data_IF_067919724233
#
_entry.id   IF_067919724233
#
_cell.length_a   1.000
_cell.length_b   1.000
_cell.length_c   1.000
_cell.angle_alpha   90.00
_cell.angle_beta   90.00
_cell.angle_gamma   90.00
#
_symmetry.space_group_name_H-M   'P 1'
#
loop_
_entity.id
_entity.type
_entity.pdbx_description
1 polymer ?
2 non-polymer ?
#
# COMPACT_ATOMS: atom_id res chain seq x y z
N UNK A 12 -37.28 -16.37 -39.26
CA UNK A 12 -36.88 -15.23 -38.45
C UNK A 12 -36.38 -14.10 -39.34
N UNK A 13 -36.80 -12.87 -39.03
CA UNK A 13 -36.41 -11.73 -39.84
C UNK A 13 -34.90 -11.52 -39.81
N UNK A 14 -34.33 -11.39 -38.61
CA UNK A 14 -32.90 -11.19 -38.47
C UNK A 14 -32.29 -12.20 -37.49
N UNK A 15 -31.21 -11.82 -36.84
CA UNK A 15 -30.46 -12.67 -35.92
C UNK A 15 -30.73 -12.30 -34.47
N UNK A 16 -30.49 -13.22 -33.52
CA UNK A 16 -30.59 -12.86 -32.10
C UNK A 16 -29.25 -12.46 -31.49
N UNK A 17 -28.29 -12.04 -32.33
CA UNK A 17 -26.98 -11.64 -31.85
C UNK A 17 -26.30 -10.80 -32.93
N UNK A 18 -25.44 -9.85 -32.54
CA UNK A 18 -24.74 -9.04 -33.54
C UNK A 18 -23.32 -9.54 -33.79
N UNK A 19 -22.53 -8.76 -34.53
CA UNK A 19 -21.14 -9.11 -34.78
C UNK A 19 -20.31 -9.03 -33.51
N UNK A 29 -8.41 -7.94 -41.60
CA UNK A 29 -7.27 -8.50 -42.32
C UNK A 29 -6.44 -9.39 -41.41
N UNK A 30 -5.44 -10.07 -41.99
CA UNK A 30 -4.61 -10.98 -41.21
C UNK A 30 -3.76 -10.21 -40.22
N UNK A 31 -3.11 -9.13 -40.68
CA UNK A 31 -2.31 -8.31 -39.78
C UNK A 31 -3.17 -7.67 -38.70
N UNK A 32 -4.38 -7.24 -39.07
CA UNK A 32 -5.30 -6.72 -38.06
C UNK A 32 -5.78 -7.81 -37.12
N UNK A 33 -5.97 -9.03 -37.65
CA UNK A 33 -6.29 -10.16 -36.78
C UNK A 33 -5.10 -10.57 -35.93
N UNK A 34 -3.88 -10.19 -36.33
CA UNK A 34 -2.71 -10.48 -35.53
C UNK A 34 -2.53 -9.50 -34.38
N UNK A 35 -2.93 -8.24 -34.57
CA UNK A 35 -2.86 -7.27 -33.48
C UNK A 35 -3.86 -7.61 -32.39
N UNK A 36 -4.86 -8.42 -32.69
CA UNK A 36 -5.80 -8.90 -31.69
C UNK A 36 -5.28 -10.15 -31.02
N UNK A 37 -4.53 -10.96 -31.75
CA UNK A 37 -3.92 -12.15 -31.17
C UNK A 37 -2.78 -11.77 -30.22
N UNK A 38 -2.11 -10.65 -30.46
CA UNK A 38 -1.05 -10.21 -29.56
C UNK A 38 -1.61 -9.48 -28.35
N UNK A 39 -2.67 -8.69 -28.55
CA UNK A 39 -3.28 -7.96 -27.45
C UNK A 39 -3.96 -8.91 -26.46
N UNK A 40 -4.47 -10.04 -26.95
CA UNK A 40 -5.11 -11.00 -26.06
C UNK A 40 -4.11 -11.90 -25.34
N UNK A 41 -2.88 -11.97 -25.82
CA UNK A 41 -1.86 -12.86 -25.26
C UNK A 41 -1.28 -12.23 -24.00
N UNK A 42 -1.88 -12.57 -22.85
CA UNK A 42 -1.40 -12.13 -21.55
C UNK A 42 -1.58 -13.29 -20.56
N UNK A 43 -0.54 -13.54 -19.76
CA UNK A 43 -0.59 -14.58 -18.74
C UNK A 43 0.28 -14.15 -17.57
N UNK A 44 0.52 -15.08 -16.62
CA UNK A 44 1.26 -14.76 -15.41
C UNK A 44 1.78 -16.01 -14.73
N UNK A 45 3.07 -16.09 -14.42
CA UNK A 45 3.60 -17.21 -13.64
C UNK A 45 3.39 -16.98 -12.15
N UNK A 46 3.54 -18.07 -11.38
CA UNK A 46 3.34 -18.01 -9.93
C UNK A 46 4.55 -18.58 -9.22
N UNK A 47 5.65 -17.84 -9.20
CA UNK A 47 6.83 -18.19 -8.42
C UNK A 47 7.40 -16.92 -7.80
N UNK A 48 7.51 -15.87 -8.61
CA UNK A 48 7.82 -14.55 -8.07
C UNK A 48 6.72 -14.06 -7.16
N UNK A 49 5.52 -14.61 -7.29
CA UNK A 49 4.41 -14.23 -6.44
C UNK A 49 4.64 -14.75 -5.02
N UNK A 50 4.04 -14.05 -4.04
CA UNK A 50 4.06 -14.48 -2.66
C UNK A 50 2.62 -14.68 -2.17
N UNK A 51 2.41 -15.59 -1.20
CA UNK A 51 1.03 -15.91 -0.80
C UNK A 51 0.31 -14.77 -0.09
N UNK A 52 0.17 -13.64 -0.78
CA UNK A 52 -0.54 -12.49 -0.25
C UNK A 52 -1.10 -11.68 -1.41
N UNK A 53 -2.30 -11.16 -1.24
CA UNK A 53 -2.86 -10.23 -2.20
C UNK A 53 -2.21 -8.86 -2.04
N UNK A 54 -2.28 -8.05 -3.10
CA UNK A 54 -1.80 -6.68 -2.99
C UNK A 54 -2.65 -5.87 -2.02
N UNK A 55 -3.92 -6.25 -1.85
CA UNK A 55 -4.74 -5.63 -0.82
C UNK A 55 -4.22 -5.98 0.58
N UNK A 56 -3.59 -7.14 0.72
CA UNK A 56 -3.00 -7.52 2.01
C UNK A 56 -1.63 -6.88 2.20
N UNK A 57 -0.85 -6.77 1.12
CA UNK A 57 0.44 -6.09 1.20
C UNK A 57 0.27 -4.64 1.61
N UNK A 58 -0.76 -3.97 1.08
CA UNK A 58 -1.00 -2.60 1.47
C UNK A 58 -1.57 -2.50 2.88
N UNK A 59 -2.22 -3.56 3.38
CA UNK A 59 -2.75 -3.53 4.75
C UNK A 59 -1.64 -3.37 5.78
N UNK A 60 -0.39 -3.63 5.41
CA UNK A 60 0.73 -3.49 6.36
C UNK A 60 0.98 -2.05 6.76
N UNK A 61 0.30 -1.07 6.15
CA UNK A 61 0.43 0.31 6.61
C UNK A 61 -0.03 0.46 8.05
N UNK A 62 -0.98 -0.37 8.47
CA UNK A 62 -1.54 -0.32 9.81
C UNK A 62 -0.73 -1.11 10.83
N UNK A 63 0.44 -1.61 10.44
CA UNK A 63 1.27 -2.38 11.37
C UNK A 63 1.66 -1.54 12.58
N UNK A 64 1.93 -0.26 12.36
CA UNK A 64 2.28 0.64 13.45
C UNK A 64 1.18 1.67 13.68
N UNK A 65 -0.06 1.19 13.84
CA UNK A 65 -1.19 2.09 14.09
C UNK A 65 -1.06 2.83 15.43
N UNK A 66 -0.24 2.30 16.35
CA UNK A 66 -0.08 2.95 17.65
C UNK A 66 0.44 4.37 17.50
N UNK A 67 1.20 4.64 16.43
CA UNK A 67 1.66 6.01 16.18
C UNK A 67 0.50 6.94 15.87
N UNK A 68 -0.59 6.41 15.31
CA UNK A 68 -1.77 7.23 15.04
C UNK A 68 -2.53 7.51 16.34
N UNK A 69 -2.73 6.48 17.16
CA UNK A 69 -3.35 6.69 18.46
C UNK A 69 -2.50 7.62 19.32
N UNK A 70 -1.17 7.54 19.19
CA UNK A 70 -0.30 8.47 19.89
C UNK A 70 -0.40 9.88 19.32
N UNK A 71 -0.68 10.00 18.03
CA UNK A 71 -0.78 11.32 17.40
C UNK A 71 -2.06 12.04 17.77
N UNK A 72 -3.17 11.30 17.87
CA UNK A 72 -4.46 11.92 18.17
C UNK A 72 -4.59 12.38 19.61
N UNK A 73 -3.65 11.99 20.48
CA UNK A 73 -3.72 12.35 21.89
C UNK A 73 -2.78 13.48 22.28
N UNK A 74 -1.87 13.87 21.40
CA UNK A 74 -0.92 14.94 21.70
C UNK A 74 -1.54 16.30 21.35
N UNK A 75 -1.34 17.27 22.23
CA UNK A 75 -1.89 18.61 22.08
C UNK A 75 -1.01 19.53 21.24
N UNK A 76 0.18 19.08 20.84
CA UNK A 76 1.09 19.90 20.07
C UNK A 76 1.05 19.47 18.61
N UNK A 77 0.72 20.35 17.67
CA UNK A 77 0.64 19.92 16.26
C UNK A 77 1.95 19.40 15.69
N UNK A 78 3.08 19.99 16.09
CA UNK A 78 4.36 19.54 15.55
C UNK A 78 4.74 18.18 16.15
N UNK A 79 4.26 17.87 17.35
CA UNK A 79 4.43 16.52 17.88
C UNK A 79 3.49 15.55 17.19
N UNK A 80 2.28 16.00 16.84
CA UNK A 80 1.42 15.21 15.98
C UNK A 80 2.05 15.01 14.61
N UNK A 81 2.74 16.04 14.11
CA UNK A 81 3.39 15.94 12.81
C UNK A 81 4.52 14.92 12.84
N UNK A 82 5.28 14.88 13.93
CA UNK A 82 6.36 13.90 14.04
C UNK A 82 5.81 12.48 14.00
N UNK A 83 4.67 12.24 14.67
CA UNK A 83 4.10 10.91 14.68
C UNK A 83 3.59 10.51 13.29
N UNK A 84 2.89 11.43 12.62
CA UNK A 84 2.43 11.15 11.26
C UNK A 84 3.63 10.98 10.33
N UNK A 85 4.68 11.77 10.54
CA UNK A 85 5.91 11.58 9.78
C UNK A 85 6.52 10.22 10.07
N UNK A 86 6.53 9.82 11.34
CA UNK A 86 7.05 8.49 11.69
C UNK A 86 6.14 7.39 11.17
N UNK A 87 4.83 7.62 11.18
CA UNK A 87 3.90 6.60 10.68
C UNK A 87 4.06 6.39 9.18
N UNK A 88 4.26 7.47 8.43
CA UNK A 88 4.45 7.34 6.99
C UNK A 88 5.71 6.54 6.67
N UNK A 89 6.76 6.73 7.47
CA UNK A 89 7.99 5.96 7.27
C UNK A 89 7.78 4.52 7.68
N UNK A 90 7.11 4.28 8.80
CA UNK A 90 6.87 2.91 9.26
C UNK A 90 5.95 2.15 8.34
N UNK A 91 5.16 2.84 7.52
CA UNK A 91 4.23 2.15 6.64
C UNK A 91 4.97 1.45 5.50
N UNK A 92 5.94 2.13 4.90
CA UNK A 92 6.73 1.56 3.81
C UNK A 92 7.99 0.86 4.34
N UNK A 93 8.06 0.59 5.64
CA UNK A 93 9.26 0.02 6.23
C UNK A 93 9.36 -1.49 6.03
N UNK A 94 8.24 -2.19 6.11
CA UNK A 94 8.23 -3.64 6.03
C UNK A 94 8.52 -4.18 4.63
N UNK A 95 8.94 -3.36 3.67
CA UNK A 95 9.21 -3.80 2.31
C UNK A 95 10.64 -4.26 2.12
N UNK A 96 11.33 -4.64 3.19
CA UNK A 96 12.73 -5.04 3.11
C UNK A 96 12.84 -6.55 3.08
N UNK A 97 13.71 -7.05 2.19
CA UNK A 97 13.94 -8.47 1.95
C UNK A 97 12.70 -9.19 1.43
N UNK A 98 11.64 -8.45 1.11
CA UNK A 98 10.40 -9.05 0.63
C UNK A 98 10.30 -8.85 -0.88
N UNK A 99 11.22 -9.51 -1.59
CA UNK A 99 11.27 -9.47 -3.06
C UNK A 99 10.22 -10.35 -3.72
N UNK A 100 9.14 -10.68 -3.02
CA UNK A 100 8.07 -11.50 -3.58
C UNK A 100 6.87 -10.64 -3.94
N UNK A 101 6.46 -10.75 -5.20
CA UNK A 101 5.32 -9.97 -5.67
C UNK A 101 4.03 -10.46 -5.03
N UNK A 102 3.14 -9.57 -4.62
CA UNK A 102 1.81 -10.00 -4.18
C UNK A 102 0.92 -10.30 -5.38
N UNK A 103 -0.09 -11.14 -5.12
CA UNK A 103 -1.03 -11.51 -6.17
C UNK A 103 -1.80 -10.27 -6.63
N UNK A 104 -1.72 -9.99 -7.93
CA UNK A 104 -2.45 -8.88 -8.52
C UNK A 104 -3.94 -9.08 -8.30
N UNK A 105 -4.60 -8.20 -7.54
CA UNK A 105 -5.99 -8.46 -7.16
C UNK A 105 -6.92 -8.47 -8.38
N UNK A 106 -7.76 -9.49 -8.47
CA UNK A 106 -8.75 -9.56 -9.52
C UNK A 106 -9.78 -8.45 -9.35
N UNK A 107 -10.43 -8.09 -10.45
CA UNK A 107 -11.41 -7.02 -10.42
C UNK A 107 -12.56 -7.38 -9.49
N UNK A 108 -12.78 -6.53 -8.48
CA UNK A 108 -13.80 -6.78 -7.49
C UNK A 108 -13.32 -7.47 -6.24
N UNK A 109 -12.05 -7.83 -6.17
CA UNK A 109 -11.51 -8.50 -4.99
C UNK A 109 -11.48 -7.52 -3.81
N UNK A 110 -11.78 -8.05 -2.62
CA UNK A 110 -11.82 -7.23 -1.41
C UNK A 110 -10.98 -7.88 -0.33
N UNK A 111 -10.74 -7.12 0.74
CA UNK A 111 -10.05 -7.63 1.91
C UNK A 111 -10.37 -6.73 3.10
N UNK A 112 -10.47 -7.34 4.27
CA UNK A 112 -10.76 -6.63 5.51
C UNK A 112 -9.96 -7.24 6.66
N UNK A 113 -9.47 -6.37 7.53
CA UNK A 113 -8.71 -6.80 8.69
C UNK A 113 -9.12 -5.98 9.89
N UNK A 114 -9.53 -6.65 10.96
CA UNK A 114 -9.96 -6.01 12.20
C UNK A 114 -9.05 -6.51 13.31
N UNK A 115 -8.04 -5.71 13.66
CA UNK A 115 -7.15 -6.03 14.77
C UNK A 115 -7.73 -5.43 16.04
N UNK A 116 -8.18 -6.29 16.96
CA UNK A 116 -8.84 -5.82 18.16
C UNK A 116 -7.87 -5.09 19.09
N UNK A 117 -6.63 -5.57 19.17
CA UNK A 117 -5.66 -4.98 20.08
C UNK A 117 -5.06 -3.70 19.51
N UNK A 118 -4.81 -3.65 18.20
CA UNK A 118 -4.22 -2.45 17.60
C UNK A 118 -5.23 -1.31 17.55
N UNK A 119 -6.53 -1.62 17.41
CA UNK A 119 -7.55 -0.60 17.46
C UNK A 119 -7.87 0.03 16.12
N UNK A 120 -8.13 -0.79 15.11
CA UNK A 120 -8.49 -0.28 13.80
C UNK A 120 -9.26 -1.35 13.05
N UNK A 121 -10.01 -0.91 12.04
CA UNK A 121 -10.68 -1.80 11.09
C UNK A 121 -10.53 -1.20 9.70
N UNK A 122 -10.15 -2.03 8.73
CA UNK A 122 -9.80 -1.57 7.40
C UNK A 122 -10.54 -2.35 6.33
N UNK A 123 -11.02 -1.64 5.30
CA UNK A 123 -11.61 -2.22 4.11
C UNK A 123 -10.76 -1.85 2.91
N UNK A 124 -10.69 -2.76 1.95
CA UNK A 124 -9.92 -2.52 0.73
C UNK A 124 -10.53 -3.32 -0.40
N UNK A 125 -11.05 -2.64 -1.42
CA UNK A 125 -11.64 -3.28 -2.58
C UNK A 125 -10.81 -2.95 -3.81
N UNK A 126 -10.46 -3.98 -4.58
CA UNK A 126 -9.78 -3.79 -5.87
C UNK A 126 -10.75 -3.10 -6.81
N UNK A 127 -10.60 -1.78 -6.97
CA UNK A 127 -11.59 -0.98 -7.66
C UNK A 127 -11.35 -0.90 -9.16
N UNK A 128 -10.19 -1.32 -9.65
CA UNK A 128 -9.89 -1.23 -11.08
C UNK A 128 -8.76 -2.17 -11.42
N UNK A 129 -8.94 -2.98 -12.46
CA UNK A 129 -7.88 -3.86 -12.93
C UNK A 129 -7.10 -3.27 -14.10
N UNK A 130 -7.65 -2.26 -14.76
CA UNK A 130 -6.98 -1.57 -15.86
C UNK A 130 -7.28 -0.09 -15.75
N UNK A 131 -6.38 0.71 -15.12
CA UNK A 131 -5.14 0.24 -14.51
C UNK A 131 -5.35 -0.42 -13.15
N UNK A 132 -4.39 -1.24 -12.70
CA UNK A 132 -4.54 -1.92 -11.41
C UNK A 132 -4.56 -0.95 -10.24
N UNK A 133 -5.72 -0.35 -9.98
CA UNK A 133 -5.88 0.61 -8.89
C UNK A 133 -6.52 -0.11 -7.70
N UNK A 134 -5.96 0.11 -6.51
CA UNK A 134 -6.48 -0.46 -5.28
C UNK A 134 -6.87 0.65 -4.33
N UNK A 135 -8.09 0.59 -3.81
CA UNK A 135 -8.61 1.59 -2.88
C UNK A 135 -8.90 0.94 -1.53
N UNK A 136 -8.63 1.68 -0.46
CA UNK A 136 -8.79 1.17 0.88
C UNK A 136 -9.40 2.24 1.78
N UNK A 137 -9.84 1.81 2.96
CA UNK A 137 -10.42 2.70 3.95
C UNK A 137 -10.30 2.05 5.32
N UNK A 138 -9.74 2.80 6.28
CA UNK A 138 -9.54 2.31 7.64
C UNK A 138 -10.03 3.35 8.64
N UNK A 139 -10.58 2.88 9.74
CA UNK A 139 -11.11 3.74 10.79
C UNK A 139 -10.70 3.20 12.16
N UNK A 140 -10.57 4.10 13.12
CA UNK A 140 -10.16 3.70 14.45
C UNK A 140 -11.28 2.97 15.19
N UNK A 141 -10.89 1.98 15.99
CA UNK A 141 -11.87 1.23 16.76
C UNK A 141 -12.53 2.08 17.83
N UNK A 142 -11.83 3.09 18.35
CA UNK A 142 -12.37 4.00 19.34
C UNK A 142 -12.68 5.38 18.75
N UNK A 143 -12.90 5.45 17.44
CA UNK A 143 -13.31 6.68 16.76
C UNK A 143 -12.29 7.80 16.97
N UNK A 144 -11.02 7.48 16.74
CA UNK A 144 -9.94 8.45 16.90
C UNK A 144 -9.31 8.90 15.60
N UNK A 145 -9.44 8.13 14.52
CA UNK A 145 -8.88 8.52 13.24
C UNK A 145 -9.65 7.85 12.12
N UNK A 146 -9.40 8.32 10.90
CA UNK A 146 -9.91 7.72 9.67
C UNK A 146 -8.78 7.72 8.65
N UNK A 147 -8.44 6.55 8.12
CA UNK A 147 -7.30 6.38 7.23
C UNK A 147 -7.76 5.74 5.94
N UNK A 148 -7.53 6.42 4.81
CA UNK A 148 -7.97 5.90 3.53
C UNK A 148 -7.05 6.43 2.43
N UNK A 149 -7.19 5.84 1.25
CA UNK A 149 -6.39 6.25 0.12
C UNK A 149 -6.49 5.24 -1.01
N UNK A 150 -5.80 5.56 -2.10
CA UNK A 150 -5.77 4.70 -3.27
C UNK A 150 -4.34 4.66 -3.82
N UNK A 151 -3.97 3.51 -4.35
CA UNK A 151 -2.61 3.28 -4.86
C UNK A 151 -2.69 2.56 -6.19
N UNK A 152 -1.98 3.10 -7.19
CA UNK A 152 -1.81 2.42 -8.48
C UNK A 152 -0.33 2.26 -8.75
N UNK A 153 0.21 1.05 -8.74
CA UNK A 153 1.64 0.84 -8.98
C UNK A 153 1.98 0.90 -10.47
N UNK A 154 2.72 1.95 -10.84
CA UNK A 154 3.21 2.08 -12.22
C UNK A 154 4.58 1.43 -12.31
N UNK A 155 4.65 0.29 -13.00
CA UNK A 155 5.89 -0.47 -13.10
C UNK A 155 6.71 0.03 -14.28
N UNK A 156 7.97 0.37 -14.02
CA UNK A 156 8.90 0.86 -15.03
C UNK A 156 10.11 -0.05 -15.06
N UNK A 157 10.40 -0.62 -16.24
CA UNK A 157 11.62 -1.40 -16.43
C UNK A 157 12.72 -0.50 -16.96
N UNK A 158 13.89 -0.57 -16.34
CA UNK A 158 15.02 0.26 -16.75
C UNK A 158 16.31 -0.42 -16.34
N UNK A 159 17.25 -0.54 -17.28
CA UNK A 159 18.54 -1.13 -16.97
C UNK A 159 18.40 -2.54 -16.44
N UNK A 160 19.07 -2.80 -15.32
CA UNK A 160 19.02 -4.10 -14.66
C UNK A 160 18.16 -4.08 -13.40
N UNK A 161 17.21 -3.15 -13.33
CA UNK A 161 16.34 -3.00 -12.17
C UNK A 161 14.91 -2.76 -12.63
N UNK A 162 13.99 -2.73 -11.68
CA UNK A 162 12.58 -2.49 -11.95
C UNK A 162 12.02 -1.58 -10.85
N UNK A 163 11.41 -0.48 -11.26
CA UNK A 163 10.79 0.47 -10.34
C UNK A 163 9.30 0.19 -10.21
N UNK A 164 8.70 0.79 -9.17
CA UNK A 164 7.27 0.67 -8.93
C UNK A 164 6.84 1.94 -8.20
N UNK A 165 6.17 2.83 -8.91
CA UNK A 165 5.79 4.13 -8.37
C UNK A 165 4.38 4.06 -7.82
N UNK A 166 4.18 4.13 -6.50
CA UNK A 166 2.82 4.06 -5.95
C UNK A 166 2.04 5.34 -6.19
N UNK A 167 1.28 5.38 -7.28
CA UNK A 167 0.53 6.56 -7.65
C UNK A 167 -0.76 6.63 -6.84
N UNK A 168 -0.95 7.72 -6.12
CA UNK A 168 -2.13 7.91 -5.31
C UNK A 168 -1.81 8.69 -4.05
N UNK A 169 -2.84 9.32 -3.48
CA UNK A 169 -2.69 10.16 -2.30
C UNK A 169 -3.18 9.41 -1.07
N UNK A 170 -2.36 9.39 -0.03
CA UNK A 170 -2.73 8.81 1.26
C UNK A 170 -3.41 9.90 2.08
N UNK A 171 -4.42 9.51 2.86
CA UNK A 171 -5.20 10.45 3.66
C UNK A 171 -5.38 9.91 5.06
N UNK A 172 -4.97 10.68 6.06
CA UNK A 172 -5.12 10.33 7.47
C UNK A 172 -5.87 11.45 8.16
N UNK A 173 -7.12 11.18 8.55
CA UNK A 173 -7.98 12.16 9.20
C UNK A 173 -7.88 11.97 10.70
N UNK A 174 -7.27 12.92 11.39
CA UNK A 174 -7.23 12.91 12.86
C UNK A 174 -8.56 13.47 13.36
N UNK A 175 -9.39 12.59 13.92
CA UNK A 175 -10.77 12.94 14.20
C UNK A 175 -10.88 13.97 15.32
N UNK A 176 -10.32 13.65 16.49
CA UNK A 176 -10.52 14.51 17.65
C UNK A 176 -9.82 15.85 17.54
N UNK A 177 -8.90 16.02 16.59
CA UNK A 177 -8.23 17.30 16.38
C UNK A 177 -8.79 18.07 15.20
N UNK A 178 -9.76 17.51 14.49
CA UNK A 178 -10.40 18.18 13.33
C UNK A 178 -9.36 18.57 12.28
N UNK A 179 -8.42 17.67 12.01
CA UNK A 179 -7.38 17.90 11.02
C UNK A 179 -7.18 16.63 10.21
N UNK A 180 -6.46 16.77 9.10
CA UNK A 180 -6.18 15.64 8.22
C UNK A 180 -4.82 15.84 7.56
N UNK A 181 -4.14 14.72 7.31
CA UNK A 181 -2.82 14.73 6.69
C UNK A 181 -2.88 13.98 5.37
N UNK A 182 -2.10 14.46 4.39
CA UNK A 182 -2.03 13.85 3.08
C UNK A 182 -0.58 13.81 2.61
N UNK A 183 -0.21 12.71 1.96
CA UNK A 183 1.15 12.56 1.43
C UNK A 183 1.12 11.50 0.33
N UNK A 184 2.30 11.24 -0.24
CA UNK A 184 2.46 10.27 -1.32
C UNK A 184 3.63 9.36 -1.02
N UNK A 185 3.41 8.06 -1.07
CA UNK A 185 4.47 7.10 -0.78
C UNK A 185 5.58 7.21 -1.83
N UNK A 186 6.82 6.92 -1.45
CA UNK A 186 7.93 7.05 -2.39
C UNK A 186 8.01 5.85 -3.33
N UNK A 187 8.81 6.02 -4.39
CA UNK A 187 8.95 4.99 -5.40
C UNK A 187 9.76 3.82 -4.86
N UNK A 188 9.27 2.60 -5.11
CA UNK A 188 9.97 1.39 -4.73
C UNK A 188 10.66 0.80 -5.95
N UNK A 189 11.91 0.38 -5.78
CA UNK A 189 12.73 -0.14 -6.86
C UNK A 189 13.32 -1.48 -6.47
N UNK A 190 13.38 -2.40 -7.43
CA UNK A 190 13.94 -3.74 -7.23
C UNK A 190 15.19 -3.83 -8.09
N UNK A 191 16.35 -3.76 -7.45
CA UNK A 191 17.62 -3.75 -8.15
C UNK A 191 18.10 -5.17 -8.45
N UNK A 192 18.91 -5.29 -9.49
CA UNK A 192 19.57 -6.54 -9.90
C UNK A 192 18.55 -7.68 -10.00
N UNK A 193 17.75 -7.62 -11.05
CA UNK A 193 16.69 -8.59 -11.26
C UNK A 193 17.01 -9.60 -12.37
N UNK A 194 17.79 -9.20 -13.38
CA UNK A 194 18.11 -10.06 -14.52
C UNK A 194 18.81 -11.32 -14.03
N UNK A 195 20.05 -11.18 -13.59
CA UNK A 195 20.84 -12.31 -13.09
C UNK A 195 21.75 -11.83 -11.97
N UNK A 196 21.16 -11.22 -10.95
CA UNK A 196 21.94 -10.68 -9.86
C UNK A 196 21.30 -10.85 -8.50
N UNK A 197 21.65 -9.99 -7.55
CA UNK A 197 21.21 -10.07 -6.17
C UNK A 197 20.02 -9.14 -5.98
N UNK A 198 18.83 -9.72 -5.79
CA UNK A 198 17.62 -8.91 -5.61
C UNK A 198 17.64 -8.24 -4.24
N UNK A 199 17.61 -6.91 -4.24
CA UNK A 199 17.47 -6.15 -3.00
C UNK A 199 16.60 -4.93 -3.27
N UNK A 200 15.64 -4.68 -2.36
CA UNK A 200 14.64 -3.65 -2.54
C UNK A 200 15.15 -2.33 -1.99
N UNK A 201 14.92 -1.26 -2.73
CA UNK A 201 15.26 0.08 -2.28
C UNK A 201 14.09 0.99 -2.55
N UNK A 202 13.83 1.92 -1.64
CA UNK A 202 12.75 2.89 -1.76
C UNK A 202 13.34 4.29 -1.71
N UNK A 203 13.03 5.09 -2.74
CA UNK A 203 13.48 6.47 -2.81
C UNK A 203 12.35 7.32 -3.38
N UNK A 204 12.52 8.64 -3.26
CA UNK A 204 11.56 9.59 -3.73
C UNK A 204 11.46 10.76 -2.77
N UNK A 205 10.40 11.55 -2.94
CA UNK A 205 10.15 12.72 -2.12
C UNK A 205 8.73 12.65 -1.59
N UNK A 206 8.59 12.65 -0.27
CA UNK A 206 7.30 12.59 0.39
C UNK A 206 7.05 13.92 1.11
N UNK A 207 5.87 14.49 0.91
CA UNK A 207 5.50 15.74 1.55
C UNK A 207 4.17 15.55 2.26
N UNK A 208 4.17 15.70 3.59
CA UNK A 208 2.97 15.57 4.40
C UNK A 208 2.46 16.97 4.72
N UNK A 209 1.16 17.18 4.57
CA UNK A 209 0.53 18.48 4.74
C UNK A 209 -0.49 18.39 5.86
N UNK A 210 -0.36 19.27 6.85
CA UNK A 210 -1.37 19.45 7.89
C UNK A 210 -2.31 20.54 7.41
N UNK A 211 -3.49 20.14 6.93
CA UNK A 211 -4.41 21.09 6.31
C UNK A 211 -5.07 22.03 7.31
N UNK A 212 -4.96 21.76 8.61
CA UNK A 212 -5.52 22.67 9.60
C UNK A 212 -4.51 23.71 10.07
N UNK A 213 -3.31 23.25 10.45
CA UNK A 213 -2.29 24.14 10.98
C UNK A 213 -1.33 24.67 9.92
N UNK A 214 -1.36 24.11 8.70
CA UNK A 214 -0.45 24.52 7.66
C UNK A 214 0.95 23.94 7.78
N UNK A 215 1.18 23.03 8.71
CA UNK A 215 2.49 22.43 8.86
C UNK A 215 2.78 21.47 7.71
N UNK A 216 4.00 21.55 7.17
CA UNK A 216 4.45 20.67 6.11
C UNK A 216 5.68 19.90 6.58
N UNK A 217 5.68 18.59 6.35
CA UNK A 217 6.81 17.73 6.66
C UNK A 217 7.36 17.18 5.36
N UNK A 218 8.53 17.66 4.96
CA UNK A 218 9.22 17.16 3.78
C UNK A 218 10.11 16.00 4.18
N UNK A 219 10.03 14.91 3.42
CA UNK A 219 10.87 13.74 3.64
C UNK A 219 11.55 13.36 2.33
N UNK A 220 12.88 13.22 2.38
CA UNK A 220 13.67 12.88 1.21
C UNK A 220 14.24 11.49 1.40
N UNK A 221 13.59 10.50 0.79
CA UNK A 221 14.13 9.13 0.74
C UNK A 221 15.30 9.13 -0.23
N UNK A 222 16.51 9.20 0.32
CA UNK A 222 17.72 9.19 -0.50
C UNK A 222 17.91 7.85 -1.19
N UNK A 223 18.54 7.86 -2.36
CA UNK A 223 18.76 6.63 -3.13
C UNK A 223 20.18 6.08 -2.94
N UNK A 224 20.42 4.87 -3.45
CA UNK A 224 21.73 4.25 -3.34
C UNK A 224 22.82 5.12 -3.94
N UNK A 225 22.44 5.91 -4.96
CA UNK A 225 23.38 6.79 -5.62
C UNK A 225 24.67 6.09 -5.99
N UNK A 230 25.95 4.93 2.00
CA UNK A 230 24.61 5.52 1.97
C UNK A 230 23.68 4.67 1.11
N UNK A 231 22.60 4.18 1.70
CA UNK A 231 21.69 3.29 0.99
C UNK A 231 20.22 3.65 1.26
N UNK A 232 19.76 3.41 2.48
CA UNK A 232 18.35 3.59 2.83
C UNK A 232 18.12 4.80 3.72
N UNK A 233 18.98 5.81 3.63
CA UNK A 233 18.86 6.99 4.48
C UNK A 233 17.61 7.78 4.12
N UNK A 234 17.01 8.39 5.14
CA UNK A 234 15.83 9.23 4.98
C UNK A 234 16.07 10.49 5.80
N UNK A 235 16.19 11.62 5.11
CA UNK A 235 16.39 12.91 5.75
C UNK A 235 15.25 13.85 5.40
N UNK A 236 14.85 14.68 6.34
CA UNK A 236 13.76 15.60 6.11
C UNK A 236 13.66 16.64 7.21
N UNK A 237 12.53 17.33 7.21
CA UNK A 237 12.30 18.41 8.17
C UNK A 237 10.80 18.64 8.29
N UNK A 238 10.44 19.42 9.32
CA UNK A 238 9.06 19.81 9.57
C UNK A 238 9.01 21.32 9.72
N UNK A 239 8.17 21.98 8.93
CA UNK A 239 8.03 23.43 8.96
C UNK A 239 6.57 23.80 9.09
N UNK A 240 6.32 25.08 9.35
CA UNK A 240 4.99 25.63 9.59
C UNK A 240 4.48 26.33 8.33
N UNK A 241 3.48 27.19 8.49
CA UNK A 241 2.96 27.94 7.35
C UNK A 241 3.94 29.02 6.91
N UNK A 242 4.59 29.67 7.87
CA UNK A 242 5.58 30.70 7.56
C UNK A 242 6.88 30.13 6.99
N UNK A 243 6.94 28.82 6.77
CA UNK A 243 8.09 28.15 6.18
C UNK A 243 9.35 28.36 7.03
N UNK A 244 9.32 27.74 8.21
CA UNK A 244 10.43 27.78 9.16
C UNK A 244 10.64 26.38 9.71
N UNK A 245 11.84 25.85 9.54
CA UNK A 245 12.14 24.51 10.03
C UNK A 245 12.00 24.44 11.54
N UNK A 246 11.10 23.57 12.01
CA UNK A 246 10.87 23.36 13.43
C UNK A 246 11.57 22.12 13.96
N UNK A 247 11.57 21.03 13.17
CA UNK A 247 12.26 19.80 13.53
C UNK A 247 13.01 19.29 12.32
N UNK A 248 14.12 18.60 12.57
CA UNK A 248 14.93 17.99 11.52
C UNK A 248 14.85 16.48 11.68
N UNK A 249 14.33 15.81 10.67
CA UNK A 249 14.14 14.36 10.70
C UNK A 249 15.26 13.67 9.94
N UNK A 250 15.75 12.57 10.50
CA UNK A 250 16.78 11.78 9.84
C UNK A 250 16.67 10.33 10.32
N UNK A 251 17.27 9.43 9.56
CA UNK A 251 17.27 8.02 9.87
C UNK A 251 17.20 7.21 8.60
N UNK A 252 16.89 5.92 8.77
CA UNK A 252 16.75 4.99 7.66
C UNK A 252 15.40 4.31 7.74
N UNK A 253 14.74 4.19 6.58
CA UNK A 253 13.40 3.58 6.55
C UNK A 253 13.43 2.10 6.87
N UNK A 254 14.60 1.47 6.90
CA UNK A 254 14.75 0.09 7.32
C UNK A 254 15.22 -0.04 8.76
N UNK A 255 15.30 1.08 9.49
CA UNK A 255 15.81 1.06 10.86
C UNK A 255 14.98 1.92 11.79
N UNK A 256 15.08 3.23 11.68
CA UNK A 256 14.47 4.13 12.65
C UNK A 256 14.31 5.51 12.05
N UNK A 257 13.71 6.41 12.81
CA UNK A 257 13.52 7.80 12.41
C UNK A 257 13.64 8.68 13.64
N UNK A 258 14.50 9.69 13.57
CA UNK A 258 14.77 10.59 14.68
C UNK A 258 14.26 11.99 14.39
N UNK A 259 14.10 12.78 15.45
CA UNK A 259 13.70 14.17 15.36
C UNK A 259 14.65 14.99 16.23
N UNK A 260 15.54 15.73 15.59
CA UNK A 260 16.54 16.52 16.29
C UNK A 260 16.31 17.99 15.95
N UNK A 261 16.90 18.86 16.77
CA UNK A 261 16.78 20.29 16.54
C UNK A 261 17.41 20.65 15.19
N UNK A 262 16.78 21.51 14.40
CA UNK A 262 17.32 21.81 13.06
C UNK A 262 18.69 22.47 13.09
N UNK A 263 19.00 23.26 14.12
CA UNK A 263 20.28 23.97 14.16
C UNK A 263 21.43 22.98 14.30
N UNK A 264 21.32 22.05 15.24
CA UNK A 264 22.38 21.06 15.43
C UNK A 264 22.38 19.98 14.35
N UNK A 265 21.36 19.92 13.50
CA UNK A 265 21.33 18.92 12.44
C UNK A 265 22.23 19.33 11.27
N UNK A 266 22.15 20.59 10.85
CA UNK A 266 22.95 21.05 9.72
C UNK A 266 24.43 21.08 10.01
N UNK A 267 24.83 21.02 11.28
CA UNK A 267 26.22 21.02 11.68
C UNK A 267 26.86 19.62 11.60
N UNK A 268 26.30 18.72 10.80
CA UNK A 268 26.85 17.38 10.63
C UNK A 268 26.77 17.01 9.16
N UNK A 269 27.92 16.74 8.55
CA UNK A 269 27.98 16.38 7.13
C UNK A 269 29.16 15.45 6.87
N UNK A 296 24.46 -6.56 -3.60
CA UNK A 296 23.54 -6.00 -2.62
C UNK A 296 24.35 -5.13 -1.70
N UNK A 297 24.41 -3.85 -2.02
CA UNK A 297 25.22 -2.93 -1.22
C UNK A 297 24.90 -3.11 0.24
N UNK A 298 25.77 -2.68 1.14
CA UNK A 298 25.56 -2.86 2.57
C UNK A 298 25.42 -1.52 3.31
N UNK A 301 24.73 1.98 9.36
CA UNK A 301 23.93 2.29 10.53
C UNK A 301 23.76 3.79 10.71
N UNK A 302 22.85 4.18 11.60
CA UNK A 302 22.51 5.58 11.82
C UNK A 302 23.50 6.18 12.83
N UNK A 303 23.73 7.48 12.69
CA UNK A 303 24.57 8.26 13.60
C UNK A 303 23.65 9.15 14.43
N UNK A 304 23.51 8.83 15.72
CA UNK A 304 22.57 9.54 16.58
C UNK A 304 23.14 10.93 16.89
N UNK A 305 22.49 11.95 16.35
CA UNK A 305 22.91 13.34 16.61
C UNK A 305 22.64 13.67 18.07
N UNK A 306 23.54 14.39 18.76
CA UNK A 306 23.25 14.79 20.14
C UNK A 306 21.96 15.58 20.23
N UNK A 307 21.16 15.25 21.25
CA UNK A 307 19.87 15.90 21.43
C UNK A 307 18.78 15.35 20.55
N UNK A 308 18.86 14.08 20.16
CA UNK A 308 17.89 13.47 19.28
C UNK A 308 16.78 12.78 20.07
N UNK A 309 15.64 12.57 19.41
CA UNK A 309 14.50 11.90 19.98
C UNK A 309 14.10 10.77 19.03
N UNK A 310 14.06 9.55 19.56
CA UNK A 310 13.70 8.38 18.76
C UNK A 310 12.19 8.38 18.56
N UNK A 311 11.75 8.75 17.34
CA UNK A 311 10.32 8.76 17.05
C UNK A 311 9.78 7.35 16.87
N UNK A 312 10.55 6.49 16.21
CA UNK A 312 10.10 5.14 15.90
C UNK A 312 11.30 4.32 15.44
N UNK A 313 11.26 3.03 15.72
CA UNK A 313 12.24 2.09 15.21
C UNK A 313 11.52 0.81 14.78
N UNK A 314 12.21 0.01 13.98
CA UNK A 314 11.59 -1.18 13.40
C UNK A 314 11.34 -2.22 14.48
N UNK A 315 10.23 -2.96 14.34
CA UNK A 315 9.98 -4.12 15.18
C UNK A 315 10.72 -5.32 14.61
N UNK A 316 11.39 -6.12 15.45
CA UNK A 316 12.17 -7.24 14.92
C UNK A 316 11.27 -8.32 14.32
N UNK A 317 11.61 -8.77 13.12
CA UNK A 317 10.84 -9.82 12.47
C UNK A 317 10.97 -11.12 13.27
N UNK A 318 9.92 -11.93 13.28
CA UNK A 318 9.97 -13.19 14.03
C UNK A 318 10.99 -14.14 13.42
N UNK A 319 11.43 -15.15 14.18
CA UNK A 319 12.42 -16.09 13.64
C UNK A 319 11.94 -16.85 12.42
N UNK A 320 10.63 -16.95 12.21
CA UNK A 320 10.08 -17.65 11.06
C UNK A 320 10.14 -16.81 9.77
N UNK A 321 10.82 -15.67 9.80
CA UNK A 321 10.80 -14.76 8.67
C UNK A 321 11.72 -15.22 7.55
N UNK A 322 12.95 -15.62 7.88
CA UNK A 322 13.96 -15.88 6.87
C UNK A 322 13.55 -16.97 5.89
N UNK A 323 12.77 -17.96 6.36
CA UNK A 323 12.37 -19.09 5.53
C UNK A 323 10.88 -19.05 5.17
N UNK A 324 10.22 -17.90 5.33
CA UNK A 324 8.81 -17.76 4.99
C UNK A 324 8.57 -16.38 4.34
N UNK A 325 9.25 -16.15 3.21
CA UNK A 325 9.08 -14.96 2.39
C UNK A 325 9.36 -13.66 3.13
N UNK A 326 10.16 -13.73 4.20
CA UNK A 326 10.61 -12.55 4.94
C UNK A 326 9.42 -11.74 5.47
N UNK A 327 8.38 -12.43 5.91
CA UNK A 327 7.20 -11.75 6.43
C UNK A 327 7.48 -11.17 7.81
N UNK A 328 6.70 -10.17 8.17
CA UNK A 328 6.72 -9.60 9.51
C UNK A 328 5.67 -10.29 10.37
N UNK A 329 5.82 -10.15 11.69
CA UNK A 329 4.86 -10.74 12.62
C UNK A 329 3.44 -10.23 12.37
N UNK A 330 3.30 -9.06 11.76
CA UNK A 330 1.97 -8.56 11.40
C UNK A 330 1.51 -9.13 10.07
N UNK A 331 2.43 -9.34 9.14
CA UNK A 331 2.06 -9.79 7.79
C UNK A 331 1.57 -11.23 7.80
N UNK A 332 2.01 -12.04 8.76
CA UNK A 332 1.65 -13.46 8.82
C UNK A 332 0.27 -13.69 9.42
N UNK A 333 -0.49 -12.62 9.68
CA UNK A 333 -1.85 -12.72 10.21
C UNK A 333 -2.89 -12.29 9.20
N UNK A 334 -2.48 -11.79 8.04
CA UNK A 334 -3.42 -11.28 7.05
C UNK A 334 -4.37 -12.36 6.53
N UNK A 335 -3.87 -13.57 6.34
CA UNK A 335 -4.73 -14.67 5.88
C UNK A 335 -5.34 -15.45 7.04
N UNK A 342 -14.28 -15.25 10.36
CA UNK A 342 -14.14 -16.70 10.34
C UNK A 342 -14.90 -17.28 9.15
N UNK A 343 -16.22 -17.07 9.14
CA UNK A 343 -17.06 -17.59 8.06
C UNK A 343 -18.10 -16.60 7.57
N UNK A 344 -18.28 -15.45 8.22
CA UNK A 344 -19.25 -14.45 7.77
C UNK A 344 -18.59 -13.50 6.79
N UNK A 345 -17.42 -13.88 6.29
CA UNK A 345 -16.70 -13.01 5.34
C UNK A 345 -17.43 -13.01 4.00
N UNK A 346 -17.44 -11.91 3.26
CA UNK A 346 -18.12 -11.89 1.96
C UNK A 346 -17.40 -12.77 0.96
N UNK A 347 -18.12 -13.08 -0.13
CA UNK A 347 -17.60 -13.95 -1.18
C UNK A 347 -16.49 -13.32 -1.99
N UNK A 348 -16.05 -12.10 -1.65
CA UNK A 348 -15.00 -11.42 -2.39
C UNK A 348 -13.71 -11.25 -1.59
N UNK A 349 -13.71 -11.58 -0.30
CA UNK A 349 -12.52 -11.41 0.51
C UNK A 349 -11.41 -12.35 0.02
N UNK A 350 -10.22 -11.79 -0.18
CA UNK A 350 -9.13 -12.54 -0.80
C UNK A 350 -8.67 -13.73 0.03
N UNK A 351 -9.11 -13.84 1.29
CA UNK A 351 -8.88 -15.07 2.02
C UNK A 351 -9.61 -16.24 1.38
N UNK A 352 -10.71 -15.96 0.68
CA UNK A 352 -11.48 -16.96 -0.05
C UNK A 352 -10.92 -17.18 -1.46
N UNK A 353 -9.95 -16.41 -1.89
CA UNK A 353 -9.37 -16.62 -3.20
C UNK A 353 -8.57 -17.91 -3.21
N UNK A 354 -8.97 -18.93 -3.95
CA UNK A 354 -8.22 -20.19 -3.93
C UNK A 354 -6.84 -20.08 -4.56
N UNK A 355 -6.61 -19.05 -5.39
CA UNK A 355 -5.29 -18.83 -5.94
C UNK A 355 -4.28 -18.52 -4.84
N UNK A 356 -4.61 -17.57 -3.97
CA UNK A 356 -3.73 -17.26 -2.85
C UNK A 356 -3.78 -18.35 -1.80
N UNK A 357 -4.95 -18.97 -1.62
CA UNK A 357 -5.13 -19.94 -0.55
C UNK A 357 -4.31 -21.20 -0.82
N UNK A 358 -4.43 -21.77 -2.01
CA UNK A 358 -3.72 -23.02 -2.32
C UNK A 358 -2.22 -22.85 -2.23
N UNK A 359 -1.71 -21.66 -2.54
CA UNK A 359 -0.27 -21.42 -2.41
C UNK A 359 0.15 -21.40 -0.95
N UNK A 360 -0.76 -20.99 -0.05
CA UNK A 360 -0.43 -20.91 1.37
C UNK A 360 -0.29 -22.28 2.02
N UNK A 361 -0.92 -23.31 1.46
CA UNK A 361 -0.83 -24.66 2.02
C UNK A 361 0.38 -25.44 1.53
N UNK A 362 1.22 -24.83 0.70
CA UNK A 362 2.38 -25.50 0.15
C UNK A 362 2.17 -26.16 -1.19
N UNK A 363 0.93 -26.48 -1.55
CA UNK A 363 0.63 -27.07 -2.85
C UNK A 363 0.87 -26.01 -3.93
N UNK A 364 2.05 -26.08 -4.56
CA UNK A 364 2.45 -25.04 -5.50
C UNK A 364 1.64 -25.15 -6.79
N UNK A 365 1.79 -26.28 -7.50
CA UNK A 365 1.16 -26.44 -8.80
C UNK A 365 -0.35 -26.35 -8.74
N UNK A 366 -0.95 -26.65 -7.59
CA UNK A 366 -2.39 -26.46 -7.44
C UNK A 366 -2.77 -25.00 -7.52
N UNK A 367 -2.00 -24.12 -6.90
CA UNK A 367 -2.31 -22.70 -6.94
C UNK A 367 -1.96 -22.07 -8.27
N UNK A 368 -0.96 -22.60 -8.96
CA UNK A 368 -0.56 -22.04 -10.24
C UNK A 368 -1.66 -22.16 -11.28
N UNK A 369 -2.32 -23.33 -11.33
CA UNK A 369 -3.42 -23.50 -12.26
C UNK A 369 -4.62 -22.64 -11.89
N UNK A 370 -4.95 -22.57 -10.61
CA UNK A 370 -6.06 -21.74 -10.16
C UNK A 370 -5.78 -20.25 -10.36
N UNK A 371 -4.51 -19.86 -10.47
CA UNK A 371 -4.20 -18.51 -10.90
C UNK A 371 -4.56 -18.31 -12.36
N UNK A 372 -4.17 -19.25 -13.22
CA UNK A 372 -4.59 -19.21 -14.61
C UNK A 372 -6.10 -19.32 -14.73
N UNK A 373 -6.73 -20.12 -13.86
CA UNK A 373 -8.18 -20.25 -13.87
C UNK A 373 -8.85 -18.94 -13.50
N UNK A 374 -8.45 -18.35 -12.38
CA UNK A 374 -9.09 -17.11 -11.93
C UNK A 374 -8.80 -15.95 -12.88
N UNK A 375 -7.61 -15.93 -13.49
CA UNK A 375 -7.34 -14.91 -14.51
C UNK A 375 -8.17 -15.15 -15.76
N UNK A 376 -8.41 -16.42 -16.13
CA UNK A 376 -9.19 -16.72 -17.32
C UNK A 376 -10.65 -16.35 -17.10
N UNK A 377 -11.18 -16.56 -15.90
CA UNK A 377 -12.55 -16.14 -15.61
C UNK A 377 -12.68 -14.63 -15.62
N UNK A 378 -11.71 -13.92 -15.03
CA UNK A 378 -11.70 -12.47 -15.12
C UNK A 378 -11.49 -12.00 -16.54
N UNK A 379 -10.74 -12.76 -17.34
CA UNK A 379 -10.55 -12.41 -18.75
C UNK A 379 -11.80 -12.70 -19.57
N UNK A 380 -12.66 -13.62 -19.11
CA UNK A 380 -13.89 -13.95 -19.83
C UNK A 380 -15.07 -13.13 -19.37
N UNK A 381 -15.21 -12.90 -18.06
CA UNK A 381 -16.32 -12.12 -17.56
C UNK A 381 -16.20 -10.65 -17.96
N UNK A 382 -14.97 -10.17 -18.15
CA UNK A 382 -14.79 -8.79 -18.60
C UNK A 382 -15.25 -8.60 -20.03
N UNK A 383 -15.13 -9.64 -20.85
CA UNK A 383 -15.56 -9.53 -22.24
C UNK A 383 -17.09 -9.55 -22.36
N UNK A 384 -17.77 -10.26 -21.46
CA UNK A 384 -19.22 -10.35 -21.50
C UNK A 384 -19.91 -9.08 -21.00
N UNK A 385 -19.17 -8.14 -20.41
CA UNK A 385 -19.73 -6.89 -19.95
C UNK A 385 -19.65 -5.78 -21.00
N UNK A 386 -19.09 -6.06 -22.17
CA UNK A 386 -19.06 -5.09 -23.26
C UNK A 386 -20.43 -4.86 -23.88
N UNK A 387 -21.44 -5.64 -23.49
CA UNK A 387 -22.78 -5.50 -24.03
C UNK A 387 -23.56 -4.45 -23.24
N UNK A 392 -18.40 -1.33 -15.07
CA UNK A 392 -18.41 -2.19 -13.91
C UNK A 392 -18.89 -1.43 -12.67
N UNK A 393 -19.48 -2.16 -11.73
CA UNK A 393 -20.03 -1.57 -10.51
C UNK A 393 -19.01 -1.66 -9.38
N UNK A 394 -18.61 -0.50 -8.86
CA UNK A 394 -17.73 -0.45 -7.69
C UNK A 394 -18.61 -0.51 -6.44
N UNK A 395 -18.45 -1.59 -5.67
CA UNK A 395 -19.39 -1.88 -4.60
C UNK A 395 -19.17 -1.08 -3.33
N UNK A 396 -17.94 -0.60 -3.09
CA UNK A 396 -17.63 0.04 -1.82
C UNK A 396 -16.88 1.36 -1.94
N UNK A 397 -16.56 1.81 -3.15
CA UNK A 397 -15.89 3.07 -3.35
C UNK A 397 -16.46 3.76 -4.58
N UNK A 398 -16.41 5.08 -4.58
CA UNK A 398 -16.89 5.88 -5.70
C UNK A 398 -15.83 6.90 -6.08
N UNK A 399 -15.62 7.07 -7.38
CA UNK A 399 -14.57 7.95 -7.89
C UNK A 399 -14.92 9.40 -7.54
N UNK A 400 -14.63 9.75 -6.28
CA UNK A 400 -14.84 11.09 -5.80
C UNK A 400 -13.52 11.79 -5.56
N UNK A 401 -13.52 13.12 -5.67
CA UNK A 401 -12.29 13.88 -5.43
C UNK A 401 -11.91 13.89 -3.96
N UNK A 402 -10.60 13.88 -3.72
CA UNK A 402 -10.10 13.95 -2.35
C UNK A 402 -10.48 15.29 -1.73
N UNK A 403 -11.17 15.30 -0.58
CA UNK A 403 -11.71 16.57 -0.05
C UNK A 403 -10.66 17.51 0.50
N UNK A 404 -9.39 17.10 0.60
CA UNK A 404 -8.36 17.94 1.20
C UNK A 404 -7.35 18.48 0.20
N UNK A 405 -7.03 17.74 -0.85
CA UNK A 405 -6.10 18.22 -1.87
C UNK A 405 -6.75 18.40 -3.24
N UNK A 406 -7.83 17.69 -3.54
CA UNK A 406 -8.56 17.86 -4.77
C UNK A 406 -8.34 16.79 -5.81
N UNK A 407 -7.33 15.92 -5.63
CA UNK A 407 -7.06 14.88 -6.60
C UNK A 407 -8.17 13.83 -6.61
N UNK A 408 -8.40 13.26 -7.79
CA UNK A 408 -9.42 12.23 -7.94
C UNK A 408 -9.07 11.00 -7.11
N UNK A 409 -9.65 10.90 -5.92
CA UNK A 409 -9.40 9.81 -5.00
C UNK A 409 -10.47 8.73 -5.16
N UNK A 410 -10.67 7.91 -4.12
CA UNK A 410 -11.72 6.89 -4.11
C UNK A 410 -12.36 6.94 -2.72
N UNK A 411 -13.41 7.74 -2.58
CA UNK A 411 -14.05 7.94 -1.28
C UNK A 411 -14.82 6.68 -0.89
N UNK A 412 -14.70 6.29 0.37
CA UNK A 412 -15.41 5.13 0.90
C UNK A 412 -16.90 5.42 0.97
N UNK A 413 -17.69 4.62 0.23
CA UNK A 413 -19.13 4.85 0.16
C UNK A 413 -19.78 4.66 1.52
N UNK A 414 -19.58 3.50 2.13
CA UNK A 414 -20.12 3.19 3.44
C UNK A 414 -20.99 1.96 3.42
N UNK A 415 -21.63 1.71 4.56
CA UNK A 415 -22.58 0.62 4.75
C UNK A 415 -21.95 -0.75 4.54
N UNK A 416 -20.63 -0.85 4.68
CA UNK A 416 -19.98 -2.14 4.50
C UNK A 416 -20.12 -3.00 5.76
N UNK A 417 -20.05 -2.38 6.93
CA UNK A 417 -20.14 -3.12 8.18
C UNK A 417 -21.55 -3.59 8.51
N UNK A 418 -22.51 -3.35 7.62
CA UNK A 418 -23.83 -3.94 7.71
C UNK A 418 -23.81 -5.27 6.96
N UNK A 419 -24.10 -6.36 7.68
CA UNK A 419 -24.01 -7.69 7.10
C UNK A 419 -24.99 -7.91 5.95
N UNK A 420 -26.00 -7.05 5.79
CA UNK A 420 -26.98 -7.20 4.73
C UNK A 420 -26.41 -6.63 3.44
N UNK A 421 -26.10 -7.51 2.49
CA UNK A 421 -25.63 -7.09 1.18
C UNK A 421 -25.97 -8.17 0.15
N UNK A 422 -26.07 -7.75 -1.11
CA UNK A 422 -26.46 -8.65 -2.19
C UNK A 422 -25.86 -8.13 -3.48
N UNK A 423 -25.81 -9.02 -4.49
CA UNK A 423 -25.31 -8.70 -5.83
C UNK A 423 -23.82 -8.34 -5.79
N UNK A 424 -23.07 -9.07 -4.98
CA UNK A 424 -21.62 -8.97 -5.02
C UNK A 424 -21.10 -9.87 -6.13
N UNK A 425 -20.19 -9.38 -6.98
CA UNK A 425 -19.75 -10.17 -8.14
C UNK A 425 -19.07 -11.47 -7.74
N UNK A 426 -19.14 -12.47 -8.62
CA UNK A 426 -18.59 -13.80 -8.35
C UNK A 426 -17.20 -13.87 -8.98
N UNK A 427 -16.18 -13.46 -8.21
CA UNK A 427 -14.83 -13.48 -8.74
C UNK A 427 -14.25 -14.88 -8.72
N UNK A 428 -14.53 -15.65 -7.68
CA UNK A 428 -14.08 -17.05 -7.61
C UNK A 428 -15.04 -17.90 -6.79
X LIG B 1 6.48 -0.58 -2.07
X LIG B 1 5.84 0.17 -0.90
X LIG B 1 4.71 1.05 -1.41
X LIG B 1 3.63 0.16 -2.01
X LIG B 1 4.21 -0.76 -3.06
X LIG B 1 3.56 -0.89 -4.23
X LIG B 1 4.11 -1.67 -5.40
X LIG B 1 5.10 -2.73 -4.92
X LIG B 1 6.14 -2.09 -4.01
X LIG B 1 5.49 -1.52 -2.74
X LIG B 1 7.29 -3.05 -3.64
X LIG B 1 7.88 -3.78 -4.84
X LIG B 1 6.76 -4.46 -5.59
X LIG B 1 5.82 -3.39 -6.09
X LIG B 1 4.98 -4.06 -7.16
X LIG B 1 5.90 -5.13 -7.75
X LIG B 1 7.14 -5.19 -6.87
X LIG B 1 6.01 -5.42 -4.65
X LIG B 1 5.14 -2.66 -1.80
X LIG B 1 7.64 -6.62 -6.66
X LIG B 1 8.86 -6.65 -5.76
X LIG B 1 7.92 -7.30 -8.00
X LIG B 1 8.59 -8.65 -7.78
X LIG B 1 8.09 -9.67 -8.80
X LIG B 1 8.84 -9.53 -10.13
X LIG B 1 10.34 -9.50 -9.91
X LIG B 1 8.44 -10.64 -11.09
X LIG B 1 4.16 1.80 -0.33
#
# INVERSE_FOLDING_TARGET
>A
MDALSNGIKKHRTSLPSPMFSRNDFSIWSILRKCIGMELSKITMPVIFNEPLSFLQRLTEYMEHTYLIHKASSLSDPVERMQCVAAFAVSAVASQWERTGKPFNPLLGETYELVRDDLGFRLISEQVSHHPPISAFHAEGLNNDFIFHGSIYPKLKFWGKSVEAEPKGTITLELLEHNEAYTWTNPTCCVHNIIVGKLWIEQYGNVEIINHKTGDKCVLNFKPCGLFGKELHKVEGYIQDKSKKKLCALYGKWTECLYSVDPATFDAYKKNDKKNTEEKKNSKQMSTSEELDEMPVPDSESVFIIPGSVLLWRIAPRPPNSAQMYNFTSFAMVLNEVDKDMESVIPKTDCRLRPDIRAMENGEIDQASEEKKRLEEKQRAARKNRSKSEEDWKTRWFHQGPNPYNGAQDWIYSGSYWDRNYFNLPDIYLEHHHHHH
>B hetero
1 CLR C1 C2 C3 C4 C5 C6 C7 C8 C9 C10 C11 C12 C13 C14 C15 C16 C17 C18 C19 C20 C21 C22 C23 C24 C25 C26 C27 O1
#
